data_IF_284724857600
#
_entry.id   IF_284724857600
#
_cell.length_a   1.000
_cell.length_b   1.000
_cell.length_c   1.000
_cell.angle_alpha   90.00
_cell.angle_beta   90.00
_cell.angle_gamma   90.00
#
_symmetry.space_group_name_H-M   'P 1'
#
loop_
_entity.id
_entity.type
_entity.pdbx_description
1 polymer ?
#
# COMPACT_ATOMS: atom_id res chain seq x y z
N UNK A 1 -9.18 19.64 18.45
CA UNK A 1 -9.20 19.60 17.09
C UNK A 1 -8.98 17.92 16.27
N UNK A 2 -9.93 17.75 15.81
CA UNK A 2 -10.27 16.08 15.39
C UNK A 2 -9.92 15.57 15.48
N UNK A 3 -9.12 14.18 15.94
CA UNK A 3 -7.95 12.92 15.63
C UNK A 3 -9.01 12.22 15.11
N UNK A 4 -8.82 12.85 13.29
CA UNK A 4 -9.13 11.46 12.43
C UNK A 4 -8.24 10.56 12.68
N UNK A 5 -8.61 9.18 13.02
CA UNK A 5 -8.64 8.13 12.89
C UNK A 5 -9.05 7.62 11.62
N UNK A 6 -8.16 7.71 10.80
CA UNK A 6 -8.13 7.43 9.11
C UNK A 6 -7.28 6.59 8.99
N UNK A 7 -6.59 5.51 8.94
CA UNK A 7 -5.87 4.09 9.45
C UNK A 7 -5.35 4.88 7.86
N UNK A 8 -4.07 5.40 7.21
CA UNK A 8 -3.60 5.52 6.32
C UNK A 8 -2.81 4.50 5.48
N UNK A 9 -4.00 4.08 4.51
CA UNK A 9 -4.19 3.06 3.32
C UNK A 9 -3.28 3.34 1.87
N UNK A 10 -2.52 2.28 1.68
CA UNK A 10 -1.70 2.63 0.81
C UNK A 10 -2.11 1.99 -0.80
N UNK A 11 -1.87 2.82 -1.53
CA UNK A 11 -2.87 1.94 -2.47
C UNK A 11 -2.05 0.94 -3.66
N UNK A 12 -1.96 -0.22 -3.83
CA UNK A 12 -0.85 -1.12 -4.58
C UNK A 12 -1.94 -1.73 -5.78
N UNK A 13 -1.26 -1.56 -7.05
CA UNK A 13 -1.50 -2.08 -8.37
C UNK A 13 -0.73 -3.51 -8.35
N UNK A 14 -2.03 -4.67 -8.23
CA UNK A 14 -1.42 -5.92 -8.54
C UNK A 14 -1.21 -6.13 -9.85
N UNK A 15 -0.42 -6.91 -10.29
CA UNK A 15 0.03 -7.70 -11.33
C UNK A 15 -0.75 -7.54 -12.55
N UNK A 16 -2.00 -7.76 -12.41
CA UNK A 16 -3.07 -7.87 -13.59
C UNK A 16 -3.57 -6.51 -13.80
N UNK A 17 -3.45 -5.62 -13.07
CA UNK A 17 -3.50 -3.89 -13.33
C UNK A 17 -4.51 -3.48 -12.90
N UNK A 18 -5.01 -4.17 -11.27
CA UNK A 18 -5.89 -3.87 -10.49
C UNK A 18 -5.82 -3.44 -9.40
N UNK A 19 -5.82 -2.35 -8.99
CA UNK A 19 -5.65 -1.30 -7.66
C UNK A 19 -6.10 -1.66 -6.22
N UNK A 20 -5.78 -2.02 -5.37
CA UNK A 20 -6.55 -1.85 -3.51
C UNK A 20 -5.82 -0.94 -3.07
N UNK A 21 -6.74 -0.49 -1.85
CA UNK A 21 -6.41 0.41 -0.98
C UNK A 21 -6.07 -0.83 0.07
N UNK A 22 -4.70 -1.06 0.60
CA UNK A 22 -4.26 -2.02 1.83
C UNK A 22 -3.87 -1.03 2.61
N UNK A 23 -4.21 -1.29 4.18
CA UNK A 23 -3.83 -0.57 5.50
C UNK A 23 -2.64 -0.74 5.87
N UNK A 24 -1.85 0.44 6.02
CA UNK A 24 -0.85 0.19 5.96
C UNK A 24 0.02 -0.47 7.21
N UNK A 25 -0.85 -1.04 8.06
CA UNK A 25 -0.24 -2.61 9.13
C UNK A 25 -0.06 -3.99 8.20
N UNK A 26 -1.05 -3.82 7.05
CA UNK A 26 -0.64 -4.77 6.32
C UNK A 26 0.51 -4.51 5.66
N UNK A 27 1.03 -3.54 4.84
CA UNK A 27 1.87 -3.22 4.08
C UNK A 27 3.53 -3.49 4.95
N UNK A 28 2.99 -3.12 6.43
CA UNK A 28 4.59 -3.26 7.54
C UNK A 28 4.27 -4.65 7.88
N UNK A 29 3.41 -5.38 7.54
CA UNK A 29 3.83 -7.03 7.71
C UNK A 29 5.17 -7.70 6.43
N UNK A 30 4.86 -6.80 5.21
CA UNK A 30 5.67 -7.51 4.16
C UNK A 30 6.72 -6.31 4.28
N UNK A 31 7.77 -7.11 4.60
CA UNK A 31 9.46 -6.43 4.49
C UNK A 31 9.70 -5.83 2.96
N UNK A 32 9.26 -6.64 1.84
CA UNK A 32 9.44 -6.09 1.07
C UNK A 32 8.81 -5.01 0.05
N UNK A 33 7.54 -4.91 0.33
CA UNK A 33 6.61 -3.95 0.26
C UNK A 33 6.96 -2.10 1.42
N UNK A 34 7.27 -2.88 2.59
CA UNK A 34 7.96 -2.23 3.06
C UNK A 34 9.16 -0.79 2.86
N UNK A 35 10.62 -2.11 2.81
CA UNK A 35 11.22 -1.73 1.98
C UNK A 35 11.28 -0.53 0.90
N UNK A 36 9.98 -1.36 -0.22
CA UNK A 36 9.83 -0.23 -1.61
C UNK A 36 9.17 1.66 -1.33
N UNK A 37 8.18 1.44 -0.01
CA UNK A 37 7.98 2.47 0.64
C UNK A 37 8.89 3.30 0.66
N UNK A 38 10.02 3.07 2.16
CA UNK A 38 10.89 3.86 2.57
C UNK A 38 12.22 3.88 1.34
N UNK A 39 12.51 3.53 0.68
CA UNK A 39 13.12 3.08 -0.64
C UNK A 39 12.71 4.47 -1.74
N UNK A 40 11.25 4.63 -1.63
CA UNK A 40 10.83 6.35 -2.26
C UNK A 40 10.20 6.97 -1.71
N UNK A 41 11.07 6.92 -0.20
CA UNK A 41 10.47 8.27 0.51
C UNK A 41 8.65 8.69 0.87
N UNK A 42 7.92 7.38 0.47
CA UNK A 42 6.44 7.58 0.53
C UNK A 42 6.12 7.25 1.98
N UNK A 43 6.57 8.32 2.72
CA UNK A 43 6.00 8.09 4.38
C UNK A 43 4.52 8.51 4.50
N UNK A 44 3.84 7.20 4.89
CA UNK A 44 2.17 6.92 4.81
C UNK A 44 1.35 8.28 5.21
N UNK A 45 2.24 9.63 5.54
CA UNK A 45 1.46 10.72 5.58
C UNK A 45 0.62 12.00 4.71
N UNK A 46 1.42 11.42 3.16
CA UNK A 46 1.12 12.21 2.16
C UNK A 46 0.37 11.23 1.62
N UNK A 47 -0.84 11.79 0.93
CA UNK A 47 -1.92 11.20 0.30
C UNK A 47 -1.50 10.64 -1.27
N UNK A 48 -1.10 9.39 -1.33
CA UNK A 48 -0.38 8.44 -1.88
C UNK A 48 -1.67 8.11 -3.13
N UNK A 49 -1.22 9.15 -4.42
CA UNK A 49 -1.53 9.31 -5.37
C UNK A 49 -1.14 8.33 -6.53
N UNK A 50 0.02 7.93 -5.97
CA UNK A 50 0.57 6.59 -7.04
C UNK A 50 0.33 5.30 -6.25
N UNK A 51 -0.18 4.72 -7.13
CA UNK A 51 -0.13 2.84 -6.73
C UNK A 51 1.47 2.21 -6.61
N UNK A 52 1.67 1.47 -5.84
CA UNK A 52 2.65 0.89 -5.54
C UNK A 52 2.51 -0.57 -6.87
N UNK A 53 3.43 -1.05 -8.20
CA UNK A 53 3.11 -1.92 -8.98
C UNK A 53 3.65 -3.19 -8.72
N UNK A 54 2.87 -3.99 -7.77
CA UNK A 54 3.22 -5.56 -7.56
C UNK A 54 2.80 -6.62 -8.52
N UNK A 55 4.11 -6.49 -9.58
CA UNK A 55 4.32 -7.68 -10.66
C UNK A 55 4.46 -8.86 -10.14
N UNK A 56 4.55 -9.31 -8.48
CA UNK A 56 4.50 -11.05 -8.58
C UNK A 56 3.44 -11.12 -7.73
N UNK A 57 2.16 -10.25 -7.37
CA UNK A 57 1.12 -10.72 -6.74
C UNK A 57 0.30 -10.21 -7.91
N UNK A 58 -1.03 -10.93 -7.32
CA UNK A 58 -2.20 -11.03 -8.32
C UNK A 58 -3.36 -10.67 -7.49
N UNK A 59 -4.36 -10.01 -7.91
CA UNK A 59 -5.72 -9.50 -6.98
C UNK A 59 -6.38 -11.15 -6.46
N UNK A 60 -5.76 -12.24 -7.00
CA UNK A 60 -6.86 -13.19 -6.24
C UNK A 60 -6.05 -13.31 -4.77
N UNK A 61 -5.00 -12.71 -4.87
CA UNK A 61 -4.00 -12.80 -3.35
C UNK A 61 -4.15 -11.97 -2.22
N UNK A 62 -4.16 -11.00 -3.08
CA UNK A 62 -4.69 -9.39 -2.25
C UNK A 62 -6.10 -9.05 -1.78
N UNK A 63 -7.18 -9.77 -2.23
CA UNK A 63 -8.65 -10.49 -1.70
C UNK A 63 -8.48 -11.31 -0.74
N UNK A 64 -7.33 -11.74 0.11
CA UNK A 64 -7.47 -13.32 0.75
C UNK A 64 -7.17 -12.96 1.78
#
# INVERSE_FOLDING_TARGET
MAESSSKPTIKVQSSDGEVFDVDQDVIKLSNTINTMLQDLGMDAEQDQTEAIPLQNVNAAILKK
#
